data_IF_677593041298
#
_entry.id   IF_677593041298
#
_cell.length_a   1.000
_cell.length_b   1.000
_cell.length_c   1.000
_cell.angle_alpha   90.00
_cell.angle_beta   90.00
_cell.angle_gamma   90.00
#
_symmetry.space_group_name_H-M   'P 1'
#
loop_
_entity.id
_entity.type
_entity.pdbx_description
1 polymer ?
#
# COMPACT_ATOMS: atom_id res chain seq x y z
N UNK A 1 16.48 13.83 9.32
CA UNK A 1 15.99 12.63 9.62
C UNK A 1 14.45 13.07 9.17
N UNK A 2 14.00 12.12 8.00
CA UNK A 2 12.67 11.37 7.85
C UNK A 2 11.71 10.68 8.74
N UNK A 3 11.27 11.25 9.72
CA UNK A 3 10.51 10.59 11.03
C UNK A 3 9.69 10.00 10.41
N UNK A 4 9.13 8.79 10.24
CA UNK A 4 8.56 7.51 9.72
C UNK A 4 7.20 7.50 10.41
N UNK A 5 6.53 8.61 10.46
CA UNK A 5 5.48 8.67 10.39
C UNK A 5 3.93 7.91 10.35
N UNK A 6 3.45 6.94 11.28
CA UNK A 6 2.64 5.50 11.63
C UNK A 6 1.94 4.95 10.19
N UNK A 7 1.82 4.16 10.32
CA UNK A 7 0.55 3.69 8.61
C UNK A 7 -0.44 3.76 9.03
N UNK A 8 -0.93 3.82 7.79
CA UNK A 8 -3.02 3.46 7.63
C UNK A 8 -2.95 4.85 6.98
N UNK A 9 -4.22 4.74 5.98
CA UNK A 9 -4.88 5.80 5.62
C UNK A 9 -6.12 5.97 6.16
N UNK A 10 -5.94 6.19 7.47
CA UNK A 10 -7.06 7.17 8.41
C UNK A 10 -7.52 8.30 7.83
N UNK A 11 -7.51 9.08 6.30
CA UNK A 11 -8.36 9.19 4.84
C UNK A 11 -9.68 8.96 4.98
N UNK A 12 -10.35 9.84 5.16
CA UNK A 12 -11.98 9.16 5.04
C UNK A 12 -12.31 9.71 3.62
N UNK A 13 -12.83 8.22 3.40
CA UNK A 13 -13.50 8.55 1.69
C UNK A 13 -14.40 8.03 1.38
N UNK A 14 -15.48 8.60 0.19
CA UNK A 14 -16.48 8.32 0.05
C UNK A 14 -16.66 6.79 -0.72
N UNK A 15 -17.52 6.43 -0.32
CA UNK A 15 -17.95 4.44 -0.79
C UNK A 15 -17.26 4.53 -2.06
N UNK A 16 -17.54 5.52 -3.26
CA UNK A 16 -16.54 5.86 -4.75
C UNK A 16 -15.28 5.69 -4.65
N UNK A 17 -14.62 6.74 -3.83
CA UNK A 17 -13.02 6.60 -3.73
C UNK A 17 -12.66 5.40 -3.13
N UNK A 18 -12.85 4.52 -2.17
CA UNK A 18 -12.78 4.06 -1.30
C UNK A 18 -12.78 2.52 -2.33
N UNK A 19 -13.53 2.53 -3.12
CA UNK A 19 -13.52 1.41 -4.49
C UNK A 19 -12.63 1.61 -5.37
N UNK A 20 -12.42 3.12 -5.77
CA UNK A 20 -11.31 3.03 -7.02
C UNK A 20 -9.89 2.94 -5.76
N UNK A 21 -9.79 3.18 -5.05
CA UNK A 21 -8.18 3.16 -4.27
C UNK A 21 -8.34 1.69 -3.98
N UNK A 22 -8.98 1.02 -3.55
CA UNK A 22 -8.64 -0.32 -3.69
C UNK A 22 -8.62 -0.98 -5.01
N UNK A 23 -9.37 -0.83 -5.91
CA UNK A 23 -8.64 -1.21 -7.33
C UNK A 23 -7.13 -0.18 -7.76
N UNK A 24 -7.29 0.56 -7.64
CA UNK A 24 -5.82 1.25 -8.26
C UNK A 24 -4.52 0.41 -7.37
N UNK A 25 -4.61 -0.14 -6.24
CA UNK A 25 -3.98 -0.49 -5.14
C UNK A 25 -3.79 -1.80 -5.22
N UNK A 26 -4.79 -2.88 -6.07
CA UNK A 26 -4.75 -4.09 -6.07
C UNK A 26 -5.18 -4.79 -4.53
N UNK A 27 -6.64 -4.13 -4.28
CA UNK A 27 -6.98 -4.68 -2.77
C UNK A 27 -6.34 -3.83 -2.17
N UNK A 28 -5.25 -3.02 -2.08
CA UNK A 28 -4.63 -2.53 -0.71
C UNK A 28 -5.30 -0.91 -0.71
N UNK A 29 -6.22 -0.75 -0.09
CA UNK A 29 -6.46 0.79 0.18
C UNK A 29 -5.22 1.64 0.58
N UNK A 30 -4.51 1.67 1.44
CA UNK A 30 -3.37 2.72 1.57
C UNK A 30 -2.29 2.33 0.19
N UNK A 31 -2.57 1.91 -0.23
CA UNK A 31 -2.00 1.71 -1.99
C UNK A 31 -2.14 2.55 -2.58
N UNK A 32 -3.64 2.29 -2.79
CA UNK A 32 -4.12 2.77 -4.04
C UNK A 32 -4.49 4.56 -4.21
N UNK A 33 -4.42 4.90 -2.31
CA UNK A 33 -4.26 6.17 -2.00
C UNK A 33 -2.60 6.84 -2.06
N UNK A 34 -1.64 6.25 -1.74
CA UNK A 34 -0.51 6.48 -1.91
C UNK A 34 0.02 7.46 -3.65
N UNK A 35 -0.61 5.81 -4.16
CA UNK A 35 -0.40 6.20 -5.91
C UNK A 35 -1.21 7.14 -6.47
N UNK A 36 -2.52 7.62 -6.19
CA UNK A 36 -3.05 8.95 -6.75
C UNK A 36 -2.75 9.90 -6.01
N UNK A 37 -1.86 9.58 -5.25
CA UNK A 37 -1.25 11.52 -4.47
C UNK A 37 0.03 11.34 -5.42
N UNK A 38 0.67 10.44 -5.72
CA UNK A 38 1.94 10.17 -6.02
C UNK A 38 1.66 10.86 -7.84
N UNK A 39 0.61 10.50 -8.42
CA UNK A 39 0.00 10.70 -9.64
C UNK A 39 -0.30 12.37 -9.68
N UNK A 40 -1.03 12.68 -8.86
CA UNK A 40 -1.64 14.39 -8.62
C UNK A 40 -0.29 15.07 -8.41
N UNK A 41 1.18 14.76 -7.59
CA UNK A 41 1.87 15.25 -7.33
C UNK A 41 2.82 15.64 -8.69
N UNK A 42 2.58 14.85 -9.64
CA UNK A 42 3.61 14.82 -10.45
C UNK A 42 4.87 14.11 -9.85
N UNK A 43 4.49 13.49 -9.07
CA UNK A 43 5.95 12.77 -8.11
C UNK A 43 5.99 11.53 -9.31
N UNK A 44 7.15 11.32 -9.54
CA UNK A 44 7.62 9.82 -10.32
C UNK A 44 7.82 9.21 -9.29
N UNK A 45 6.90 7.50 -9.19
CA UNK A 45 6.99 6.73 -8.18
C UNK A 45 8.39 6.52 -8.12
N UNK A 46 9.39 6.72 -7.32
CA UNK A 46 10.67 6.08 -6.54
C UNK A 46 10.51 4.60 -6.81
N UNK A 47 11.13 4.27 -7.30
CA UNK A 47 11.15 2.61 -7.41
C UNK A 47 11.45 2.07 -6.24
N UNK A 48 10.28 1.53 -4.94
CA UNK A 48 11.17 0.74 -3.95
C UNK A 48 12.41 0.01 -3.93
N UNK A 49 13.32 0.22 -2.66
CA UNK A 49 14.51 -0.98 -2.84
C UNK A 49 14.38 -2.15 -2.76
N UNK A 50 14.99 -3.02 -3.73
CA UNK A 50 14.79 -4.56 -3.60
C UNK A 50 14.63 -4.80 -2.58
N UNK A 51 15.33 -4.43 -1.42
CA UNK A 51 15.50 -4.81 -0.11
C UNK A 51 13.65 -5.24 0.44
N UNK A 52 12.96 -3.53 0.24
CA UNK A 52 11.76 -3.74 0.90
C UNK A 52 10.75 -4.51 -0.25
N UNK A 53 10.86 -4.52 -1.23
CA UNK A 53 10.32 -5.70 -1.92
C UNK A 53 10.60 -7.10 -1.44
N UNK A 54 11.72 -7.66 -1.31
CA UNK A 54 11.84 -8.31 -1.00
C UNK A 54 10.84 -9.25 0.96
N UNK A 55 11.59 -8.27 1.77
CA UNK A 55 10.65 -7.87 3.12
C UNK A 55 9.04 -8.09 3.09
N UNK A 56 8.49 -7.23 1.56
CA UNK A 56 7.18 -7.26 1.23
C UNK A 56 6.89 -8.80 1.49
N UNK A 57 7.26 -9.30 0.18
CA UNK A 57 7.09 -10.83 0.12
C UNK A 57 7.33 -11.90 1.07
N UNK A 58 8.19 -11.77 2.15
CA UNK A 58 8.59 -13.31 3.12
C UNK A 58 7.10 -12.69 3.78
N UNK A 59 6.74 -11.07 4.60
CA UNK A 59 5.40 -11.19 5.31
C UNK A 59 3.91 -11.42 4.82
N UNK A 60 4.05 -11.43 3.24
CA UNK A 60 3.36 -11.85 2.78
C UNK A 60 2.64 -13.39 2.17
N UNK A 61 4.01 -14.23 2.56
CA UNK A 61 4.28 -15.86 2.48
C UNK A 61 3.60 -16.22 3.66
N UNK A 62 4.89 -15.69 5.05
CA UNK A 62 3.84 -15.73 6.39
C UNK A 62 2.88 -15.95 6.24
N UNK A 63 1.57 -14.84 6.18
CA UNK A 63 0.23 -14.36 6.25
C UNK A 63 -0.45 -15.64 5.30
N UNK A 64 -0.03 -16.45 4.53
CA UNK A 64 -0.82 -17.39 3.21
C UNK A 64 -0.71 -18.75 4.12
N UNK A 65 0.85 -18.80 4.55
CA UNK A 65 1.06 -20.01 5.43
C UNK A 65 0.49 -20.22 6.85
N UNK A 66 0.27 -18.97 7.39
CA UNK A 66 -0.80 -19.37 8.93
C UNK A 66 -2.25 -19.08 8.15
N UNK A 67 -2.36 -18.72 7.20
CA UNK A 67 -4.20 -18.94 6.81
C UNK A 67 -4.29 -20.10 6.28
N UNK A 68 -3.37 -21.04 5.63
CA UNK A 68 -3.62 -22.29 4.82
C UNK A 68 -3.52 -23.32 6.14
N UNK A 69 -3.06 -22.91 7.55
CA UNK A 69 -3.33 -23.79 8.89
C UNK A 69 -4.49 -23.35 9.80
N UNK A 70 -5.33 -23.07 9.33
CA UNK A 70 -6.12 -22.15 9.96
C UNK A 70 -7.66 -23.29 9.30
#
# INVERSE_FOLDING_TARGET
MAEFSSCVAGVRLSARDRATALRLGNGNISQGVRYALRFAADERATVAPLSEILRSAVRMAESLEQKSKA
#
